data_IF_908188381622
#
_entry.id   IF_908188381622
#
_cell.length_a   1.000
_cell.length_b   1.000
_cell.length_c   1.000
_cell.angle_alpha   90.00
_cell.angle_beta   90.00
_cell.angle_gamma   90.00
#
_symmetry.space_group_name_H-M   'P 1'
#
loop_
_entity.id
_entity.type
_entity.pdbx_description
1 polymer ?
#
# COMPACT_ATOMS: atom_id res chain seq x y z
N UNK A 1 17.07 -1.01 -5.17
CA UNK A 1 16.00 -0.22 -5.85
C UNK A 1 15.33 0.00 -5.29
N UNK A 2 14.32 0.70 -5.53
CA UNK A 2 13.74 1.64 -4.80
C UNK A 2 12.28 0.82 -5.14
N UNK A 3 11.45 0.51 -4.50
CA UNK A 3 10.10 -0.61 -4.79
C UNK A 3 9.06 0.51 -4.81
N UNK A 4 7.92 0.50 -6.22
CA UNK A 4 6.75 1.48 -6.47
C UNK A 4 6.15 1.21 -5.65
N UNK A 5 5.10 2.14 -4.77
CA UNK A 5 4.20 2.41 -4.27
C UNK A 5 2.98 2.56 -4.77
N UNK A 6 2.03 1.73 -4.97
CA UNK A 6 0.13 2.21 -5.18
C UNK A 6 -0.75 1.78 -4.55
N UNK A 7 -1.92 2.11 -4.70
CA UNK A 7 -3.09 2.73 -3.77
C UNK A 7 -3.92 1.03 -4.81
N UNK A 8 -4.50 0.41 -3.94
CA UNK A 8 -5.34 -0.79 -4.80
C UNK A 8 -6.24 -0.91 -3.56
N UNK A 9 -7.98 -1.37 -4.39
CA UNK A 9 -9.35 -1.61 -4.23
C UNK A 9 -9.30 -2.66 -3.61
N UNK A 10 -9.92 -2.84 -2.43
CA UNK A 10 -10.12 -4.20 -1.96
C UNK A 10 -11.09 -4.93 -3.10
N UNK A 11 -11.00 -5.54 -4.24
CA UNK A 11 -11.61 -5.79 -5.08
C UNK A 11 -11.63 -7.37 -4.83
N UNK A 12 -12.67 -8.70 -5.44
CA UNK A 12 -12.97 -9.88 -5.62
C UNK A 12 -12.80 -9.95 -7.01
N UNK A 13 -11.54 -10.15 -7.88
CA UNK A 13 -12.17 -11.02 -9.06
C UNK A 13 -11.99 -12.44 -9.09
N UNK A 14 -12.56 -13.44 -9.40
CA UNK A 14 -11.99 -14.91 -8.85
C UNK A 14 -10.74 -15.48 -8.58
N UNK A 15 -9.59 -14.81 -9.46
CA UNK A 15 -8.67 -14.97 -10.18
C UNK A 15 -7.35 -13.61 -9.54
N UNK A 16 -7.76 -12.72 -8.56
CA UNK A 16 -7.19 -12.17 -8.67
C UNK A 16 -7.43 -10.61 -6.83
N UNK A 17 -6.22 -10.58 -5.78
CA UNK A 17 -6.35 -10.87 -4.67
C UNK A 17 -6.96 -9.09 -4.44
N UNK A 18 -6.69 -8.34 -5.57
CA UNK A 18 -7.02 -6.65 -6.03
C UNK A 18 -7.06 -6.49 -7.10
N UNK A 19 -7.75 -5.13 -7.37
CA UNK A 19 -7.54 -4.65 -9.14
C UNK A 19 -6.96 -3.37 -8.81
N UNK A 20 -6.05 -3.49 -9.37
CA UNK A 20 -5.50 -2.31 -9.96
C UNK A 20 -6.26 -1.08 -10.96
N UNK A 21 -7.48 -0.50 -10.32
CA UNK A 21 -7.81 0.49 -11.04
C UNK A 21 -7.70 1.19 -11.64
N UNK A 22 -7.28 1.77 -12.78
CA UNK A 22 -6.26 2.59 -13.46
C UNK A 22 -7.58 3.76 -14.02
N UNK A 23 -6.89 4.98 -13.62
CA UNK A 23 -8.12 6.19 -13.82
C UNK A 23 -7.49 6.87 -14.65
N UNK A 24 -6.83 6.66 -15.34
CA UNK A 24 -6.20 7.51 -16.69
C UNK A 24 -6.12 6.23 -18.00
N UNK A 25 -7.22 6.41 -19.19
CA UNK A 25 -6.77 5.71 -19.95
C UNK A 25 -5.54 6.44 -21.00
N UNK A 26 -4.44 5.52 -20.87
CA UNK A 26 -3.31 6.08 -21.47
C UNK A 26 -1.95 6.95 -20.60
N UNK A 27 -2.22 6.99 -20.01
CA UNK A 27 -0.26 7.21 -18.98
C UNK A 27 -0.51 5.97 -18.09
N UNK A 28 0.58 5.50 -18.53
CA UNK A 28 1.28 4.46 -17.39
C UNK A 28 1.89 4.73 -15.82
N UNK A 29 1.63 5.35 -15.12
CA UNK A 29 2.20 6.16 -14.23
C UNK A 29 1.54 6.09 -12.96
N UNK A 30 0.86 4.65 -12.73
CA UNK A 30 0.09 4.63 -11.86
C UNK A 30 0.73 4.40 -9.85
N UNK A 31 1.87 4.92 -9.88
CA UNK A 31 2.47 4.24 -8.91
C UNK A 31 2.98 5.78 -8.79
N UNK A 32 3.00 5.78 -7.45
CA UNK A 32 3.35 6.95 -6.28
C UNK A 32 4.82 6.89 -6.62
N UNK A 33 5.16 8.28 -6.38
CA UNK A 33 6.74 8.66 -6.91
C UNK A 33 7.67 7.57 -5.98
N UNK A 34 9.07 7.41 -6.24
CA UNK A 34 9.73 6.54 -5.54
C UNK A 34 10.03 7.15 -3.90
N UNK A 35 9.82 8.81 -4.13
CA UNK A 35 10.12 9.49 -3.08
C UNK A 35 9.25 9.14 -2.32
N UNK A 36 7.86 9.14 -2.63
CA UNK A 36 6.39 8.64 -1.74
C UNK A 36 6.71 7.40 -0.87
N UNK A 37 7.68 6.46 -2.07
CA UNK A 37 7.62 4.87 -1.19
C UNK A 37 8.58 5.06 -0.42
N UNK A 38 9.55 5.94 -0.50
CA UNK A 38 10.95 5.95 1.29
C UNK A 38 10.23 6.66 1.88
N UNK A 39 9.03 7.60 1.63
CA UNK A 39 8.32 8.23 2.73
C UNK A 39 7.70 7.55 3.45
N UNK A 40 7.14 6.40 2.94
CA UNK A 40 5.83 5.51 3.45
C UNK A 40 6.48 4.26 4.59
N UNK A 41 7.89 4.29 4.33
CA UNK A 41 8.26 2.91 4.93
C UNK A 41 8.23 3.14 6.27
N UNK A 42 8.03 2.66 7.30
CA UNK A 42 7.97 2.34 8.82
C UNK A 42 9.09 1.12 8.85
N UNK A 43 10.25 1.50 9.48
CA UNK A 43 11.13 0.66 9.85
C UNK A 43 12.58 0.48 10.36
N UNK A 44 12.77 2.08 10.55
CA UNK A 44 13.54 2.05 10.70
C UNK A 44 13.70 3.28 11.63
N UNK A 45 14.84 3.23 12.65
CA UNK A 45 15.16 4.72 13.49
C UNK A 45 15.49 6.16 12.72
N UNK A 46 14.80 7.38 13.43
CA UNK A 46 14.26 8.02 12.30
C UNK A 46 13.93 8.13 10.87
N UNK A 47 12.62 7.34 11.02
CA UNK A 47 11.92 7.20 9.84
C UNK A 47 11.21 8.61 9.64
N UNK A 48 11.04 9.25 8.65
CA UNK A 48 10.08 10.24 8.27
C UNK A 48 8.96 10.36 8.55
N UNK A 49 8.07 9.16 8.15
CA UNK A 49 6.99 9.38 8.19
C UNK A 49 6.58 9.56 10.12
N UNK A 50 7.47 8.98 10.44
CA UNK A 50 7.28 8.91 12.12
C UNK A 50 7.63 10.78 12.63
N UNK A 51 8.38 10.80 11.82
CA UNK A 51 9.01 12.93 12.11
C UNK A 51 7.72 13.60 11.57
N UNK A 52 7.26 13.24 10.67
CA UNK A 52 5.92 14.36 9.87
C UNK A 52 4.85 14.35 10.62
N UNK A 53 4.90 13.36 11.53
CA UNK A 53 3.76 12.96 12.30
C UNK A 53 3.55 13.74 13.66
N UNK A 54 5.18 13.58 14.42
CA UNK A 54 5.44 14.63 15.37
C UNK A 54 5.42 16.29 14.83
N UNK A 55 6.28 16.38 13.68
CA UNK A 55 6.21 17.85 13.24
C UNK A 55 4.77 18.56 13.11
N UNK A 56 4.10 17.72 12.63
CA UNK A 56 2.98 18.04 12.02
C UNK A 56 1.07 18.16 13.09
N UNK A 57 1.47 17.49 14.32
CA UNK A 57 0.77 16.56 14.80
C UNK A 57 0.01 16.15 14.70
N UNK A 58 0.11 14.80 13.42
CA UNK A 58 -0.72 14.30 12.50
C UNK A 58 -0.80 13.06 12.98
N UNK A 59 -1.95 12.08 12.52
CA UNK A 59 -1.69 10.70 12.61
C UNK A 59 -1.84 10.26 11.45
N UNK A 60 -0.38 9.56 11.48
CA UNK A 60 -0.45 8.96 9.51
C UNK A 60 -0.48 7.59 9.60
N UNK A 61 -0.88 7.22 10.65
CA UNK A 61 -1.01 5.17 11.00
C UNK A 61 -1.44 4.73 9.59
N UNK A 62 -2.66 5.24 9.60
CA UNK A 62 -3.07 4.73 8.04
C UNK A 62 -2.32 4.65 6.49
N UNK A 63 -1.49 5.35 6.37
CA UNK A 63 -0.17 5.03 5.56
C UNK A 63 0.28 3.56 5.39
N UNK A 64 0.31 2.81 6.96
CA UNK A 64 1.08 2.25 6.58
C UNK A 64 0.37 0.50 7.31
N UNK A 65 -1.08 0.61 7.46
CA UNK A 65 -1.78 -0.29 6.91
C UNK A 65 -1.39 -1.66 6.05
N UNK A 66 -1.15 -2.61 5.97
CA UNK A 66 -1.11 -4.04 4.97
C UNK A 66 -1.86 -5.16 5.30
N UNK A 67 -2.69 -5.22 4.55
CA UNK A 67 -3.88 -6.05 4.32
C UNK A 67 -3.45 -7.14 5.12
N UNK A 68 -4.16 -8.34 5.45
CA UNK A 68 -3.48 -9.48 6.01
C UNK A 68 -4.23 -10.69 5.82
N UNK A 69 -5.10 -10.34 5.19
CA UNK A 69 -6.06 -11.09 4.01
C UNK A 69 -6.03 -11.36 2.83
N UNK A 70 -4.15 -11.61 1.94
CA UNK A 70 -4.29 -11.99 0.95
C UNK A 70 -4.42 -13.90 1.24
N UNK A 71 -4.43 -14.07 -0.04
CA UNK A 71 -4.61 -15.37 -0.24
C UNK A 71 -3.91 -16.39 0.55
N UNK A 72 -4.31 -17.47 1.30
CA UNK A 72 -3.40 -18.24 2.13
C UNK A 72 -2.34 -18.72 1.25
N UNK A 73 -1.33 -19.08 2.36
CA UNK A 73 0.01 -20.03 1.27
C UNK A 73 0.05 -21.24 2.04
N UNK A 74 -0.43 -22.02 0.76
CA UNK A 74 -0.81 -22.96 0.41
C UNK A 74 0.39 -23.69 -0.18
N UNK A 75 1.28 -23.25 -0.34
CA UNK A 75 2.92 -23.73 -0.94
C UNK A 75 3.50 -24.63 -0.49
N UNK A 76 3.28 -25.11 0.98
CA UNK A 76 3.69 -26.30 1.48
C UNK A 76 2.74 -27.06 1.53
N UNK A 77 1.40 -27.10 1.32
CA UNK A 77 0.90 -28.08 1.40
C UNK A 77 0.96 -28.87 -0.07
N UNK A 78 0.57 -27.74 -0.84
CA UNK A 78 1.09 -28.14 -2.55
C UNK A 78 2.25 -29.39 -2.73
N UNK A 79 3.84 -28.41 -1.77
CA UNK A 79 4.73 -29.18 -1.27
C UNK A 79 4.24 -30.34 -0.79
N UNK A 80 3.92 -30.96 -0.05
CA UNK A 80 3.34 -32.00 0.79
C UNK A 80 2.93 -33.03 -0.11
N UNK A 81 1.42 -32.62 -0.46
CA UNK A 81 0.45 -33.21 -2.00
C UNK A 81 1.65 -33.74 -2.89
N UNK A 82 2.25 -33.19 -3.49
CA UNK A 82 3.88 -33.52 -4.14
C UNK A 82 4.38 -34.36 -3.74
N UNK A 83 5.24 -34.52 -2.54
CA UNK A 83 5.81 -35.99 -2.16
C UNK A 83 4.76 -36.67 -1.55
N UNK A 84 3.62 -36.78 -1.45
CA UNK A 84 2.48 -38.17 -1.20
C UNK A 84 2.50 -38.90 -2.74
N UNK A 85 1.90 -38.08 -4.22
CA UNK A 85 2.08 -38.66 -5.14
C UNK A 85 3.16 -39.14 -5.73
N UNK A 86 4.64 -38.58 -5.70
CA UNK A 86 5.76 -39.31 -5.92
C UNK A 86 6.15 -40.64 -5.14
N UNK A 87 5.37 -40.69 -3.57
CA UNK A 87 5.54 -41.88 -2.82
C UNK A 87 4.52 -42.87 -3.05
N UNK A 88 3.65 -42.59 -3.86
CA UNK A 88 2.44 -43.20 -4.56
C UNK A 88 1.43 -43.44 -2.91
N UNK A 89 1.60 -42.58 -2.31
CA UNK A 89 -0.09 -42.83 -1.36
C UNK A 89 -0.68 -41.57 -1.48
N UNK A 90 -1.20 -42.00 -2.41
CA UNK A 90 -2.61 -41.50 -3.05
C UNK A 90 -4.00 -40.66 -1.69
N UNK A 91 -3.86 -41.76 -0.73
CA UNK A 91 -4.94 -41.34 0.10
C UNK A 91 -4.56 -40.28 1.15
N UNK A 92 -3.27 -40.06 1.19
CA UNK A 92 -2.18 -38.97 1.72
C UNK A 92 -2.21 -37.83 0.76
N UNK A 93 -2.34 -37.84 -0.58
CA UNK A 93 -2.51 -37.38 -1.09
C UNK A 93 -3.51 -36.27 -1.25
N UNK A 94 -4.53 -37.14 -1.48
CA UNK A 94 -6.39 -36.74 -1.43
C UNK A 94 -6.61 -35.91 -0.23
N UNK A 95 -6.33 -36.39 1.15
CA UNK A 95 -6.44 -35.82 2.19
C UNK A 95 -5.67 -34.19 2.11
N UNK A 96 -4.68 -34.11 1.41
CA UNK A 96 -3.91 -32.85 1.37
C UNK A 96 -4.55 -31.81 0.51
N UNK A 97 -5.04 -32.63 -0.40
CA UNK A 97 -6.27 -31.96 -1.72
C UNK A 97 -7.60 -30.97 -1.09
N UNK A 98 -8.36 -32.24 -0.20
CA UNK A 98 -9.69 -32.00 0.76
C UNK A 98 -8.82 -30.63 1.47
N UNK A 99 -7.98 -30.47 2.09
CA UNK A 99 -7.51 -29.67 3.02
C UNK A 99 -7.15 -28.14 2.37
N UNK A 100 -6.57 -28.19 1.30
CA UNK A 100 -6.56 -26.82 0.18
C UNK A 100 -7.49 -26.60 -0.17
N UNK A 101 -8.78 -27.42 -0.53
CA UNK A 101 -9.85 -26.78 -0.97
C UNK A 101 -10.85 -26.55 0.36
N UNK A 102 -10.60 -26.54 1.25
CA UNK A 102 -11.47 -26.05 2.69
C UNK A 102 -10.54 -24.62 2.81
N UNK A 103 -9.23 -24.83 2.96
CA UNK A 103 -8.85 -23.64 3.20
C UNK A 103 -9.17 -22.41 2.54
N UNK A 104 -9.27 -22.34 1.14
CA UNK A 104 -9.83 -21.46 -0.17
C UNK A 104 -11.19 -21.42 0.03
N UNK A 105 -11.99 -22.26 0.10
CA UNK A 105 -13.75 -21.99 0.66
C UNK A 105 -13.60 -21.27 1.90
N UNK A 106 -13.01 -21.57 2.88
CA UNK A 106 -12.59 -20.78 4.39
C UNK A 106 -12.54 -19.01 3.99
N UNK A 107 -11.02 -18.83 3.07
CA UNK A 107 -10.98 -17.47 2.87
C UNK A 107 -11.94 -16.69 2.24
N UNK A 108 -12.21 -17.83 0.79
CA UNK A 108 -12.99 -17.39 0.15
C UNK A 108 -14.63 -16.51 1.11
N UNK A 109 -14.75 -17.37 1.83
CA UNK A 109 -15.84 -17.28 2.63
C UNK A 109 -16.14 -16.01 3.67
N UNK A 110 -15.20 -15.65 3.93
CA UNK A 110 -14.65 -14.71 4.99
C UNK A 110 -13.92 -13.68 4.29
N UNK A 111 -13.32 -13.08 3.09
CA UNK A 111 -12.41 -12.26 2.34
C UNK A 111 -13.16 -10.87 2.93
N UNK A 112 -14.19 -10.69 2.50
CA UNK A 112 -15.07 -9.65 2.82
C UNK A 112 -15.13 -9.33 4.37
N UNK A 113 -15.48 -10.21 5.07
CA UNK A 113 -16.15 -9.58 6.39
C UNK A 113 -14.37 -9.30 6.99
N UNK A 114 -13.06 -9.84 6.82
CA UNK A 114 -11.90 -9.35 7.57
C UNK A 114 -11.76 -8.49 6.42
N UNK A 115 -12.01 -7.23 7.25
CA UNK A 115 -10.62 -5.72 6.61
C UNK A 115 -9.67 -5.30 7.25
N UNK A 116 -9.25 -6.31 8.22
CA UNK A 116 -7.57 -5.67 9.21
C UNK A 116 -7.02 -5.57 7.66
N UNK A 117 -6.03 -4.71 8.14
CA UNK A 117 -4.95 -3.82 7.15
C UNK A 117 -5.26 -2.99 5.93
N UNK A 118 -6.79 -3.33 5.81
CA UNK A 118 -7.60 -2.55 4.99
C UNK A 118 -8.17 -1.13 5.46
N UNK A 119 -7.95 0.14 4.77
CA UNK A 119 -8.64 1.36 5.25
C UNK A 119 -9.56 1.83 3.90
N UNK A 120 -10.40 2.07 4.72
CA UNK A 120 -11.88 3.02 4.23
C UNK A 120 -11.73 4.07 3.74
N UNK A 121 -11.97 3.95 2.66
CA UNK A 121 -11.68 5.47 1.30
C UNK A 121 -11.97 6.88 1.79
N UNK A 122 -13.35 7.28 3.03
CA UNK A 122 -12.99 8.43 3.50
C UNK A 122 -12.56 8.58 4.30
N UNK A 123 -11.64 7.32 5.22
CA UNK A 123 -10.90 7.86 6.46
C UNK A 123 -9.42 8.66 5.92
N UNK A 124 -9.00 7.57 4.60
CA UNK A 124 -7.90 8.49 3.71
C UNK A 124 -8.09 9.38 3.62
N UNK A 125 -8.97 9.46 2.59
CA UNK A 125 -9.39 10.97 2.01
C UNK A 125 -9.08 11.96 3.42
N UNK A 126 -9.48 11.91 4.06
CA UNK A 126 -9.72 12.80 5.06
C UNK A 126 -8.38 13.01 5.80
N UNK A 127 -7.61 12.12 6.21
CA UNK A 127 -6.36 12.06 6.30
C UNK A 127 -5.00 12.79 5.42
N UNK A 128 -5.46 12.30 4.37
CA UNK A 128 -4.73 12.61 3.05
C UNK A 128 -4.92 14.35 2.95
N UNK A 129 -6.25 14.67 2.98
CA UNK A 129 -6.61 16.46 3.06
C UNK A 129 -6.10 17.28 4.00
N UNK A 130 -6.46 16.52 5.39
CA UNK A 130 -5.72 16.85 6.35
C UNK A 130 -4.13 16.80 6.39
N UNK A 131 -3.15 16.44 5.71
CA UNK A 131 -2.07 16.32 5.35
C UNK A 131 -1.44 17.32 4.92
N UNK A 132 -2.20 17.53 3.94
CA UNK A 132 -1.80 18.54 2.44
C UNK A 132 -2.15 19.67 3.21
N UNK A 133 -3.34 20.18 3.99
CA UNK A 133 -3.40 21.49 4.88
C UNK A 133 -2.19 21.78 5.63
N UNK A 134 -1.79 20.80 6.40
CA UNK A 134 -1.27 20.87 7.50
C UNK A 134 0.40 21.64 6.70
N UNK A 135 0.89 20.84 5.93
CA UNK A 135 1.88 20.80 4.45
C UNK A 135 2.16 22.39 4.00
N UNK A 136 0.82 23.39 3.56
CA UNK A 136 0.30 24.35 3.24
C UNK A 136 0.63 25.61 4.21
N UNK A 137 -0.01 24.87 5.31
CA UNK A 137 0.11 25.68 6.80
C UNK A 137 1.66 25.73 7.54
N UNK A 138 2.41 24.51 7.19
CA UNK A 138 3.72 24.89 7.77
C UNK A 138 5.19 24.21 6.20
N UNK A 139 5.37 25.90 5.55
CA UNK A 139 5.87 25.35 4.20
C UNK A 139 7.20 25.01 4.65
N UNK A 140 7.74 25.17 5.53
CA UNK A 140 9.67 24.68 5.67
C UNK A 140 9.91 23.91 6.69
N UNK A 141 8.44 22.98 7.11
CA UNK A 141 8.68 21.85 7.85
C UNK A 141 9.56 21.09 7.40
N UNK A 142 9.58 21.15 6.28
CA UNK A 142 10.47 19.68 5.72
C UNK A 142 12.00 19.90 5.72
N UNK A 143 12.47 20.93 6.27
CA UNK A 143 13.55 21.34 6.73
C UNK A 143 14.31 21.09 8.43
N UNK A 144 13.02 20.57 8.61
CA UNK A 144 13.27 20.33 10.62
C UNK A 144 13.09 18.57 10.01
N UNK A 145 12.45 17.99 8.75
CA UNK A 145 13.54 16.74 9.18
C UNK A 145 14.79 16.06 9.11
N UNK A 146 15.04 15.04 10.05
CA UNK A 146 16.27 14.71 9.57
C UNK A 146 16.87 13.43 8.78
N UNK A 147 17.41 13.39 8.59
CA UNK A 147 18.05 11.63 7.84
C UNK A 147 18.95 11.38 8.60
N UNK A 148 18.61 10.44 8.29
CA UNK A 148 19.64 8.60 8.91
C UNK A 148 21.25 9.01 8.51
N UNK A 149 21.78 9.06 9.29
CA UNK A 149 23.29 8.73 9.68
C UNK A 149 23.61 7.98 8.56
N UNK A 150 24.40 8.92 7.09
CA UNK A 150 24.91 7.78 6.02
C UNK A 150 23.89 7.64 4.91
N UNK A 151 22.79 8.49 4.73
CA UNK A 151 21.87 9.12 3.78
C UNK A 151 21.73 10.26 3.33
N UNK A 152 22.01 10.56 2.37
CA UNK A 152 22.06 11.96 1.31
C UNK A 152 20.55 11.99 1.07
N UNK A 153 19.47 11.89 1.41
CA UNK A 153 17.97 11.83 1.11
C UNK A 153 17.51 13.67 0.98
N UNK A 154 16.99 14.41 0.15
CA UNK A 154 16.90 16.01 0.28
C UNK A 154 15.14 15.96 0.74
N UNK A 155 14.93 15.34 1.73
CA UNK A 155 13.82 16.07 2.33
C UNK A 155 12.93 17.42 2.13
N UNK A 156 13.62 18.08 2.54
CA UNK A 156 13.77 19.52 2.05
C UNK A 156 13.03 20.28 0.52
N UNK A 157 13.65 19.41 0.04
CA UNK A 157 13.22 19.82 -1.96
C UNK A 157 12.07 18.98 -2.04
N UNK A 158 11.70 17.48 -1.49
CA UNK A 158 10.70 16.74 -1.62
C UNK A 158 9.30 17.23 -0.94
N UNK A 159 9.23 18.22 0.24
CA UNK A 159 8.39 18.82 0.72
C UNK A 159 8.42 19.95 0.63
N UNK A 160 8.56 20.38 -0.44
CA UNK A 160 8.93 21.57 -1.10
C UNK A 160 7.53 23.07 -1.56
N UNK A 161 7.64 23.75 -1.42
CA UNK A 161 6.30 24.37 -2.12
C UNK A 161 6.77 24.92 -3.96
N UNK A 162 7.60 25.22 -3.54
CA UNK A 162 8.50 25.80 -4.65
C UNK A 162 8.20 25.24 -6.15
N UNK A 163 7.88 25.82 -7.72
CA UNK A 163 7.91 24.72 -8.45
C UNK A 163 8.86 24.18 -8.82
N UNK A 164 8.70 22.77 -9.51
CA UNK A 164 10.25 21.80 -10.38
C UNK A 164 11.67 22.61 -10.61
N UNK A 165 12.34 21.81 -10.30
CA UNK A 165 12.82 22.51 -11.50
C UNK A 165 13.37 21.36 -12.54
N UNK A 166 13.31 20.44 -12.24
CA UNK A 166 13.30 19.12 -12.82
C UNK A 166 11.77 18.08 -13.09
N UNK A 167 11.59 18.07 -14.04
CA UNK A 167 10.21 17.24 -14.60
C UNK A 167 9.89 16.16 -13.76
N UNK A 168 11.19 15.00 -12.62
CA UNK A 168 11.67 14.16 -12.77
C UNK A 168 11.31 14.26 -11.11
N UNK A 169 11.23 15.44 -10.33
CA UNK A 169 11.19 15.55 -9.00
C UNK A 169 10.05 15.63 -8.94
N UNK A 170 9.24 14.42 -8.55
CA UNK A 170 8.04 14.35 -7.92
C UNK A 170 7.88 14.92 -6.33
N UNK A 171 6.87 15.42 -6.03
CA UNK A 171 6.95 16.55 -4.37
C UNK A 171 5.59 15.36 -3.72
N UNK A 172 5.84 15.68 -2.59
CA UNK A 172 4.56 15.22 -2.09
C UNK A 172 3.31 15.35 -2.12
N UNK A 173 3.13 16.78 -2.65
CA UNK A 173 1.79 17.67 -3.06
C UNK A 173 1.57 17.16 -4.10
N UNK A 174 2.04 15.88 -4.98
CA UNK A 174 1.82 15.34 -6.38
C UNK A 174 1.19 14.00 -5.90
N UNK A 175 2.15 13.48 -5.05
CA UNK A 175 1.93 12.28 -4.97
C UNK A 175 0.43 11.84 -3.74
N UNK A 176 0.08 13.48 -2.92
CA UNK A 176 -1.36 13.37 -2.27
C UNK A 176 -2.29 13.36 -3.12
N UNK A 177 -2.29 13.97 -4.11
CA UNK A 177 -3.26 14.62 -5.14
C UNK A 177 -3.30 13.44 -5.96
N UNK A 178 -2.47 12.78 -6.16
CA UNK A 178 -2.55 11.07 -6.78
C UNK A 178 -3.63 10.48 -6.03
N UNK A 179 -2.87 10.48 -4.93
CA UNK A 179 -3.62 9.33 -4.09
C UNK A 179 -5.27 10.00 -3.94
N UNK A 180 -5.69 10.98 -3.74
CA UNK A 180 -6.56 11.36 -3.49
C UNK A 180 -7.55 11.16 -5.13
N UNK A 181 -6.89 11.57 -6.31
CA UNK A 181 -7.47 10.76 -7.75
C UNK A 181 -7.79 9.46 -7.80
N UNK A 182 -6.98 8.32 -6.89
CA UNK A 182 -7.17 7.00 -6.94
C UNK A 182 -8.34 7.06 -6.45
N UNK A 183 -8.02 7.52 -4.89
CA UNK A 183 -9.68 6.94 -3.77
C UNK A 183 -10.59 7.66 -4.88
N UNK A 184 -11.27 8.84 -5.71
CA UNK A 184 -12.63 9.26 -6.22
C UNK A 184 -12.61 8.20 -7.04
N UNK A 185 -11.72 7.67 -8.13
CA UNK A 185 -11.90 6.51 -8.88
C UNK A 185 -12.56 5.20 -8.72
N UNK A 186 -11.59 4.47 -7.40
CA UNK A 186 -11.42 3.65 -6.85
C UNK A 186 -13.53 3.55 -6.34
N UNK A 187 -13.43 4.93 -5.57
CA UNK A 187 -15.22 4.97 -4.83
C UNK A 187 -16.15 4.91 -6.04
N UNK A 188 -15.86 5.95 -7.18
CA UNK A 188 -16.87 5.48 -8.27
C UNK A 188 -17.03 4.40 -9.44
N UNK A 189 -15.94 2.91 -8.97
CA UNK A 189 -15.95 1.23 -8.91
C UNK A 189 -17.03 1.03 -8.01
N UNK A 190 -17.43 1.28 -7.17
CA UNK A 190 -17.81 0.85 -6.12
C UNK A 190 -17.38 0.32 -4.54
N UNK A 191 -16.04 0.84 -4.85
CA UNK A 191 -15.32 -0.32 -3.70
C UNK A 191 -15.06 1.02 -1.89
N UNK A 192 -14.89 -0.09 -1.07
CA UNK A 192 -14.88 0.60 -0.17
C UNK A 192 -13.59 0.87 0.92
N UNK A 193 -12.78 0.19 0.39
CA UNK A 193 -11.51 -0.53 1.50
C UNK A 193 -10.40 -0.35 -0.01
N UNK A 194 -9.57 0.02 0.60
CA UNK A 194 -8.22 0.58 0.04
C UNK A 194 -6.79 0.48 0.93
N UNK A 195 -5.81 -0.08 0.44
CA UNK A 195 -4.68 -0.40 0.95
C UNK A 195 -3.20 0.06 0.25
N UNK A 196 -2.05 0.67 1.25
CA UNK A 196 -1.24 0.70 -0.11
C UNK A 196 -0.36 -0.61 -0.35
N UNK A 197 0.67 -0.79 -1.68
CA UNK A 197 1.13 -2.16 -1.61
C UNK A 197 2.15 -1.37 -2.27
N UNK A 198 3.15 -2.03 -2.09
CA UNK A 198 4.18 -1.66 -2.25
C UNK A 198 5.73 -0.94 -1.26
N UNK A 199 7.10 -1.21 -1.02
CA UNK A 199 7.43 -1.39 0.14
C UNK A 199 8.69 -2.50 -0.08
#
# INVERSE_FOLDING_TARGET
MGYDVLIVAKTREDDKLFRILTCEEGKGDYFLSRNFSMFQSRNFEGCELIQVEQILEIDLSLYWNYPTNYMPDIGELNYRMYQAEQAGDFKKAIEIKQKIEEVEREWHRNYYLINEGWTKIEDLRQITLKLIEKIKSNPAFGKQIKVAPGWDYPWGKYFTLQAKKHPREARILEDLDRILQSLDCIEREGEQYVAFIGG
#
